data_IF_878326400388
#
_entry.id   IF_878326400388
#
_cell.length_a   1.000
_cell.length_b   1.000
_cell.length_c   1.000
_cell.angle_alpha   90.00
_cell.angle_beta   90.00
_cell.angle_gamma   90.00
#
_symmetry.space_group_name_H-M   'P 1'
#
loop_
_entity.id
_entity.type
_entity.pdbx_description
1 polymer ?
#
# COMPACT_ATOMS: atom_id res chain seq x y z
N UNK A 1 10.54 -21.96 9.92
CA UNK A 1 11.74 -22.16 10.61
C UNK A 1 12.93 -21.68 10.49
N UNK A 2 12.53 -20.13 10.40
CA UNK A 2 13.98 -19.62 10.03
C UNK A 2 14.83 -18.74 12.06
N UNK A 3 16.33 -19.50 11.76
CA UNK A 3 16.84 -19.45 12.78
C UNK A 3 17.02 -17.47 12.99
N UNK A 4 16.58 -17.72 14.67
CA UNK A 4 16.23 -16.19 15.46
C UNK A 4 18.23 -16.36 14.92
N UNK A 5 18.40 -14.94 14.00
CA UNK A 5 20.15 -14.22 14.49
C UNK A 5 19.94 -13.44 15.71
N UNK A 6 21.01 -14.21 16.73
CA UNK A 6 20.97 -13.94 18.05
C UNK A 6 21.62 -12.74 18.43
N UNK A 7 21.76 -11.64 17.22
CA UNK A 7 22.26 -10.75 17.28
C UNK A 7 21.31 -9.21 17.40
N UNK A 8 21.36 -8.71 18.44
CA UNK A 8 20.51 -7.32 18.39
C UNK A 8 20.69 -6.44 16.50
N UNK A 9 19.75 -5.98 15.92
CA UNK A 9 19.75 -5.02 14.93
C UNK A 9 20.75 -3.71 15.48
N UNK A 10 20.90 -3.28 16.59
CA UNK A 10 21.48 -2.44 16.97
C UNK A 10 22.89 -2.51 16.96
N UNK A 11 23.76 -4.47 16.71
CA UNK A 11 24.95 -4.33 16.70
C UNK A 11 25.59 -4.88 15.08
N UNK A 12 24.56 -4.77 14.39
CA UNK A 12 24.97 -5.72 12.99
C UNK A 12 25.19 -4.45 12.45
N UNK A 13 26.41 -4.52 11.04
CA UNK A 13 26.52 -3.67 10.15
C UNK A 13 25.67 -3.62 9.27
N UNK A 14 26.38 -2.21 8.38
CA UNK A 14 25.08 -1.59 7.59
C UNK A 14 24.96 -2.45 6.17
N UNK A 15 25.79 -3.23 5.97
CA UNK A 15 25.67 -4.57 5.00
C UNK A 15 24.89 -5.10 5.43
N UNK A 16 24.90 -6.33 6.69
CA UNK A 16 24.11 -6.91 7.18
C UNK A 16 22.66 -6.50 7.10
N UNK A 17 22.64 -5.77 7.83
CA UNK A 17 20.99 -5.12 8.16
C UNK A 17 20.33 -5.14 6.56
N UNK A 18 20.96 -4.12 5.15
CA UNK A 18 20.20 -4.15 4.18
C UNK A 18 20.42 -5.76 3.70
N UNK A 19 20.84 -6.35 4.10
CA UNK A 19 20.76 -8.42 3.86
C UNK A 19 19.82 -8.78 4.38
N UNK A 20 19.65 -8.20 5.94
CA UNK A 20 18.61 -9.03 6.73
C UNK A 20 17.01 -8.70 5.85
N UNK A 21 17.00 -6.50 5.50
CA UNK A 21 15.92 -6.25 4.66
C UNK A 21 15.28 -7.10 3.40
N UNK A 22 16.23 -7.12 2.52
CA UNK A 22 16.26 -7.75 1.21
C UNK A 22 15.87 -9.08 1.73
N UNK A 23 15.80 -10.15 2.90
CA UNK A 23 15.76 -11.11 3.27
C UNK A 23 14.36 -11.38 3.73
N UNK A 24 13.53 -10.17 4.77
CA UNK A 24 12.82 -9.96 5.14
C UNK A 24 11.92 -9.47 3.99
N UNK A 25 12.00 -8.77 2.96
CA UNK A 25 11.13 -8.56 1.85
C UNK A 25 11.41 -9.63 1.05
N UNK A 26 11.91 -10.92 0.40
CA UNK A 26 11.62 -11.91 -0.49
C UNK A 26 10.66 -12.92 0.57
N UNK A 27 11.02 -12.98 2.09
CA UNK A 27 10.42 -14.00 2.59
C UNK A 27 8.93 -13.75 3.60
N UNK A 28 8.81 -12.70 3.94
CA UNK A 28 8.18 -11.73 4.73
C UNK A 28 6.94 -11.40 4.50
N UNK A 29 5.98 -10.59 4.91
CA UNK A 29 4.48 -10.46 4.59
C UNK A 29 4.88 -8.82 3.30
N UNK A 30 5.21 -8.48 3.36
CA UNK A 30 5.76 -7.46 2.30
C UNK A 30 6.36 -8.09 0.84
N UNK A 31 6.53 -9.44 0.80
CA UNK A 31 6.91 -10.46 -0.89
C UNK A 31 5.61 -10.05 -1.48
N UNK A 32 4.40 -9.57 -0.95
CA UNK A 32 3.38 -9.07 -2.07
C UNK A 32 3.38 -8.33 -2.85
N UNK A 33 4.01 -7.35 -2.04
CA UNK A 33 4.34 -5.57 -2.69
C UNK A 33 5.70 -6.08 -3.72
N UNK A 34 6.66 -6.81 -3.53
CA UNK A 34 7.73 -7.44 -4.02
C UNK A 34 7.34 -8.12 -5.26
N UNK A 35 6.48 -8.87 -5.24
CA UNK A 35 5.90 -9.63 -6.74
C UNK A 35 5.38 -8.70 -7.28
N UNK A 36 4.64 -7.62 -6.49
CA UNK A 36 3.53 -6.65 -7.52
C UNK A 36 4.63 -5.93 -8.07
N UNK A 37 5.52 -5.41 -7.42
CA UNK A 37 6.57 -4.74 -8.32
C UNK A 37 7.19 -5.86 -9.63
N UNK A 38 7.83 -6.74 -9.20
CA UNK A 38 8.36 -7.72 -10.37
C UNK A 38 7.31 -7.95 -11.58
N UNK A 39 6.07 -8.20 -11.05
CA UNK A 39 5.17 -8.98 -12.20
C UNK A 39 4.42 -7.56 -12.76
N UNK A 40 4.72 -6.57 -12.76
CA UNK A 40 4.07 -5.50 -12.46
C UNK A 40 2.54 -5.37 -12.75
N UNK A 41 1.87 -6.29 -11.56
CA UNK A 41 0.69 -6.49 -11.41
C UNK A 41 -0.04 -5.25 -10.58
N UNK A 42 -1.34 -5.34 -11.26
CA UNK A 42 -2.29 -3.94 -10.26
C UNK A 42 -2.63 -4.23 -8.66
N UNK A 43 -2.31 -3.55 -8.10
CA UNK A 43 -2.73 -3.47 -6.43
C UNK A 43 -3.83 -2.57 -6.10
N UNK A 44 -4.63 -3.16 -5.43
CA UNK A 44 -5.79 -2.20 -4.78
C UNK A 44 -5.33 -2.02 -2.90
N UNK A 45 -5.03 -0.71 -2.47
CA UNK A 45 -4.56 -0.32 -1.15
C UNK A 45 -6.06 0.47 -1.18
N UNK A 46 -5.93 0.05 0.48
CA UNK A 46 -6.85 1.05 1.20
C UNK A 46 -6.41 1.62 2.06
N UNK A 47 -7.23 2.87 2.19
CA UNK A 47 -6.66 4.20 2.85
C UNK A 47 -7.29 4.47 4.53
N UNK A 48 -6.84 4.85 5.42
CA UNK A 48 -7.55 5.37 6.37
C UNK A 48 -8.38 6.63 6.46
N UNK A 49 -8.66 7.79 5.61
CA UNK A 49 -9.33 7.68 5.03
C UNK A 49 -10.48 7.50 4.28
N UNK A 50 -10.56 5.90 4.12
CA UNK A 50 -11.43 5.28 3.43
C UNK A 50 -11.80 5.75 1.67
N UNK A 51 -10.55 6.11 1.17
CA UNK A 51 -10.34 6.11 0.17
C UNK A 51 -9.65 4.51 -0.23
N UNK A 52 -10.11 4.46 -1.90
CA UNK A 52 -9.07 3.05 -2.40
C UNK A 52 -8.88 3.42 -3.72
N UNK A 53 -7.42 2.83 -3.63
CA UNK A 53 -6.45 3.28 -4.95
C UNK A 53 -6.57 1.87 -5.49
N UNK A 54 -6.60 1.94 -6.69
CA UNK A 54 -5.97 1.10 -7.97
C UNK A 54 -5.04 1.67 -8.41
N UNK A 55 -3.86 0.77 -8.07
CA UNK A 55 -2.65 1.73 -8.69
C UNK A 55 -1.36 0.17 -9.46
N UNK A 56 -0.34 0.21 -9.94
CA UNK A 56 1.05 -0.44 -9.88
C UNK A 56 2.36 0.41 -9.22
N UNK A 57 2.34 -0.57 -8.39
CA UNK A 57 3.74 -0.32 -7.33
C UNK A 57 5.36 -0.14 -7.85
N UNK A 58 5.58 0.86 -8.11
CA UNK A 58 6.65 0.92 -8.70
C UNK A 58 8.31 0.68 -8.02
N UNK A 59 7.99 1.59 -6.80
CA UNK A 59 8.68 0.83 -5.46
C UNK A 59 8.16 1.42 -4.16
N UNK A 60 8.65 0.69 -3.25
CA UNK A 60 8.36 0.47 -1.94
C UNK A 60 8.90 0.87 -0.77
N UNK A 61 8.65 0.77 0.68
CA UNK A 61 10.04 0.57 1.31
C UNK A 61 9.85 -0.01 2.80
N UNK A 62 10.26 0.01 3.83
CA UNK A 62 10.09 -1.01 5.07
C UNK A 62 8.59 -0.63 5.73
N UNK A 63 8.44 1.24 5.34
CA UNK A 63 7.35 1.66 6.19
C UNK A 63 5.95 1.44 5.49
N UNK A 64 6.04 0.78 4.16
CA UNK A 64 4.85 0.99 3.31
C UNK A 64 4.37 1.93 2.67
N UNK A 65 5.57 2.95 2.41
CA UNK A 65 5.55 4.27 1.59
C UNK A 65 5.86 3.55 0.22
N UNK A 66 5.33 4.00 -0.83
CA UNK A 66 5.28 3.57 -1.99
C UNK A 66 5.18 4.62 -3.39
N UNK A 67 5.73 4.20 -4.47
CA UNK A 67 5.89 5.17 -5.67
C UNK A 67 4.99 4.89 -6.27
N UNK A 68 3.89 4.82 -6.84
CA UNK A 68 2.66 4.32 -7.22
C UNK A 68 2.25 5.23 -8.71
N UNK A 69 2.10 4.45 -10.28
CA UNK A 69 1.75 4.90 -11.20
C UNK A 69 0.54 4.45 -11.67
N UNK A 70 -0.07 5.30 -12.56
CA UNK A 70 -1.75 4.41 -13.10
C UNK A 70 -2.65 4.56 -11.81
N UNK A 71 -2.82 5.51 -11.14
CA UNK A 71 -3.39 5.27 -9.83
C UNK A 71 -5.00 6.09 -10.28
N UNK A 72 -5.86 5.57 -9.73
CA UNK A 72 -7.22 5.60 -9.91
C UNK A 72 -7.69 5.55 -8.36
N UNK A 73 -7.95 6.58 -7.92
CA UNK A 73 -8.22 6.86 -6.50
C UNK A 73 -9.82 6.47 -6.93
N UNK A 74 -10.69 6.15 -5.82
CA UNK A 74 -11.82 6.39 -6.02
C UNK A 74 -12.41 6.22 -4.34
N UNK A 75 -12.96 6.85 -4.38
CA UNK A 75 -14.19 7.43 -2.90
C UNK A 75 -15.40 7.04 -2.80
N UNK A 76 -16.44 7.38 -2.03
CA UNK A 76 -17.90 7.77 -2.26
C UNK A 76 -18.42 9.21 -1.33
N UNK A 77 -18.83 9.97 -1.83
CA UNK A 77 -19.32 11.14 -0.95
C UNK A 77 -20.92 10.76 -0.46
N UNK A 78 -21.53 10.94 0.57
CA UNK A 78 -22.71 11.01 0.78
C UNK A 78 -22.94 12.74 1.07
N UNK A 79 -23.50 13.13 0.40
CA UNK A 79 -24.58 14.89 0.59
C UNK A 79 -24.94 14.94 2.16
N UNK A 80 -24.42 15.63 2.29
CA UNK A 80 -25.14 15.90 3.61
C UNK A 80 -26.76 16.54 3.24
N UNK A 81 -27.70 16.06 3.83
CA UNK A 81 -28.96 15.79 3.23
C UNK A 81 -29.56 17.38 4.54
N UNK A 82 -30.24 17.76 4.49
CA UNK A 82 -30.91 18.92 5.08
C UNK A 82 -31.61 18.31 6.54
N UNK A 83 -32.28 18.94 7.20
CA UNK A 83 -32.37 18.49 8.22
C UNK A 83 -33.98 18.02 7.65
N UNK A 84 -34.34 16.43 7.59
CA UNK A 84 -36.07 16.29 7.40
C UNK A 84 -35.62 15.66 6.02
N UNK A 85 -34.45 15.39 5.00
CA UNK A 85 -34.28 14.56 4.05
C UNK A 85 -33.91 13.15 4.31
N UNK A 86 -34.59 12.61 3.47
CA UNK A 86 -34.03 11.17 3.27
C UNK A 86 -32.68 11.10 2.82
N UNK A 87 -31.65 10.38 3.40
CA UNK A 87 -30.23 10.30 3.15
C UNK A 87 -30.31 10.35 1.65
N UNK A 88 -29.28 11.53 1.49
CA UNK A 88 -29.12 11.24 -0.13
C UNK A 88 -28.53 10.00 -0.26
N UNK A 89 -28.55 9.61 -1.87
CA UNK A 89 -27.66 8.07 -2.54
C UNK A 89 -26.13 8.97 -2.28
N UNK A 90 -25.73 7.67 -2.24
CA UNK A 90 -24.08 7.94 -1.87
C UNK A 90 -23.40 7.63 -3.12
N UNK A 91 -22.50 8.80 -4.08
CA UNK A 91 -22.38 9.45 -4.98
C UNK A 91 -20.40 8.63 -5.32
N UNK A 92 -20.66 7.48 -6.35
CA UNK A 92 -18.92 7.35 -6.51
C UNK A 92 -18.18 8.50 -7.08
N UNK A 93 -17.38 8.72 -6.66
CA UNK A 93 -16.51 9.54 -7.50
C UNK A 93 -15.20 8.87 -7.53
N UNK A 94 -14.80 9.13 -8.39
CA UNK A 94 -13.09 9.18 -9.30
C UNK A 94 -12.12 9.75 -9.55
N UNK A 95 -10.50 9.77 -9.59
CA UNK A 95 -9.74 10.79 -9.70
C UNK A 95 -8.55 9.87 -10.39
N UNK A 96 -8.25 10.10 -11.72
CA UNK A 96 -6.54 9.56 -12.08
C UNK A 96 -5.83 10.40 -12.10
N UNK A 97 -4.51 9.78 -11.84
CA UNK A 97 -3.36 10.37 -10.98
C UNK A 97 -2.20 9.45 -11.57
N UNK A 98 -1.54 9.84 -12.88
CA UNK A 98 -0.40 9.23 -13.57
C UNK A 98 0.80 8.65 -12.49
N UNK A 99 1.33 9.63 -11.64
CA UNK A 99 2.25 9.20 -10.61
C UNK A 99 1.81 9.68 -9.13
N UNK A 100 2.25 8.98 -8.08
CA UNK A 100 1.90 9.32 -6.50
C UNK A 100 2.97 8.54 -6.05
N UNK A 101 3.20 10.02 -4.97
CA UNK A 101 3.80 9.15 -3.57
C UNK A 101 2.53 9.02 -2.65
N UNK A 102 2.85 7.76 -2.06
CA UNK A 102 2.07 7.28 -1.28
C UNK A 102 2.85 7.02 0.18
N UNK A 103 2.68 7.53 1.59
CA UNK A 103 2.65 7.64 2.68
C UNK A 103 2.35 6.08 3.26
N UNK A 104 2.93 5.42 3.76
CA UNK A 104 2.66 4.44 4.48
C UNK A 104 2.22 3.71 5.65
N UNK A 105 1.72 5.00 6.63
CA UNK A 105 1.12 5.69 7.60
C UNK A 105 -0.46 5.23 7.30
N UNK A 106 -0.85 5.76 6.30
CA UNK A 106 -2.27 5.73 5.60
C UNK A 106 -2.81 4.20 4.95
N UNK A 107 -2.21 4.08 5.02
CA UNK A 107 -1.85 2.43 4.44
C UNK A 107 -2.65 1.66 5.18
N UNK A 108 -3.96 0.68 5.01
CA UNK A 108 -4.95 -0.55 5.93
C UNK A 108 -4.29 -1.40 5.71
N UNK A 109 -4.60 -1.84 4.28
CA UNK A 109 -4.80 -3.53 3.58
C UNK A 109 -4.42 -3.29 2.37
N UNK A 110 -3.50 -3.93 1.84
CA UNK A 110 -2.88 -4.25 0.54
C UNK A 110 -3.33 -5.09 -0.34
N UNK A 111 -4.35 -5.03 -1.17
CA UNK A 111 -4.54 -6.25 -2.11
C UNK A 111 -4.03 -6.59 -3.28
N UNK A 112 -3.14 -7.67 -3.66
CA UNK A 112 -2.65 -7.56 -4.88
C UNK A 112 -3.38 -8.50 -5.70
N UNK A 113 -3.89 -8.24 -7.23
CA UNK A 113 -4.62 -8.88 -7.63
C UNK A 113 -3.73 -10.21 -9.00
N UNK A 114 -4.51 -10.98 -8.63
CA UNK A 114 -4.10 -12.11 -9.18
C UNK A 114 -4.26 -12.81 -10.57
N UNK A 115 -4.90 -12.13 -10.93
CA UNK A 115 -5.51 -12.21 -12.33
C UNK A 115 -4.47 -11.82 -13.77
#
# INVERSE_FOLDING_TARGET
MSASTSKSKADMSAQELRALEEEEFNSGPLSVLQMAVRNNTQVLVSLRNNHKLLARVKAFDRHCNMVLENVKEMWTETPKAGKGVKRAAAINKDRFISKMFLRGDSVIVVLRSTA
#
